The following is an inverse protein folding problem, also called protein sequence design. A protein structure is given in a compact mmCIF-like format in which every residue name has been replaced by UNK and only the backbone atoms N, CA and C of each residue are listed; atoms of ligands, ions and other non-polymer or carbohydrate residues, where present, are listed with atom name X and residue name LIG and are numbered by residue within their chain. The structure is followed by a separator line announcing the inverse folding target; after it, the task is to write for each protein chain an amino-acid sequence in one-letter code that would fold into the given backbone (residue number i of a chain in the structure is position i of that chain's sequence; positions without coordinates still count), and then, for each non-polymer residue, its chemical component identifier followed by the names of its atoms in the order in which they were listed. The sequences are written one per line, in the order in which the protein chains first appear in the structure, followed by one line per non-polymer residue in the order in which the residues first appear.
data_IF_460660995698
#
_entry.id   IF_460660995698
#
_cell.length_a   1.000
_cell.length_b   1.000
_cell.length_c   1.000
_cell.angle_alpha   90.00
_cell.angle_beta   90.00
_cell.angle_gamma   90.00
#
_symmetry.space_group_name_H-M   'P 1'
#
loop_
_entity.id
_entity.type
_entity.pdbx_description
1 polymer ?
#
# COMPACT_ATOMS: atom_id res chain seq x y z
N UNK A 1 27.01 18.53 2.76
CA UNK A 1 25.89 17.71 2.92
C UNK A 1 25.54 16.93 2.13
N UNK A 2 25.34 15.79 2.90
CA UNK A 2 24.81 14.51 2.22
C UNK A 2 23.26 14.51 1.58
N UNK A 3 23.07 14.75 0.32
CA UNK A 3 21.76 14.32 -0.09
C UNK A 3 20.91 13.57 0.64
N UNK A 4 19.37 13.76 0.61
CA UNK A 4 18.87 12.79 1.57
C UNK A 4 17.41 12.33 0.89
N UNK A 5 16.97 11.74 0.33
CA UNK A 5 15.66 11.30 0.11
C UNK A 5 14.50 11.36 1.62
N UNK A 6 13.38 11.59 1.22
CA UNK A 6 12.17 11.49 2.46
C UNK A 6 10.88 10.80 1.96
N UNK A 7 10.83 9.51 2.95
CA UNK A 7 9.96 8.83 3.09
C UNK A 7 8.50 8.86 4.16
N UNK A 8 7.83 9.02 3.99
CA UNK A 8 6.57 8.88 4.58
C UNK A 8 5.99 7.58 4.85
N UNK A 9 5.98 7.23 6.17
CA UNK A 9 5.43 5.73 6.43
C UNK A 9 3.82 5.96 7.73
N UNK A 10 2.74 5.17 7.03
CA UNK A 10 1.68 4.80 8.03
C UNK A 10 2.29 5.06 9.33
N UNK A 11 1.43 5.53 10.21
CA UNK A 11 1.42 5.33 11.68
C UNK A 11 0.27 4.73 12.58
N UNK A 12 0.69 3.56 13.09
CA UNK A 12 0.15 2.73 13.33
C UNK A 12 -0.82 3.31 15.26
N UNK A 13 -0.06 4.02 15.56
CA UNK A 13 -1.26 4.79 16.85
C UNK A 13 -1.84 6.18 16.32
N UNK A 14 -1.46 6.36 15.51
CA UNK A 14 -2.60 7.19 14.69
C UNK A 14 -2.28 7.75 13.31
N UNK A 15 -3.46 7.29 12.78
CA UNK A 15 -3.89 7.10 10.90
C UNK A 15 -3.08 8.61 10.10
N UNK A 16 -4.04 9.75 10.95
CA UNK A 16 -3.86 11.06 10.88
C UNK A 16 -2.62 11.83 10.66
N UNK A 17 -1.73 11.29 11.41
CA UNK A 17 0.09 11.55 12.00
C UNK A 17 0.98 10.94 11.14
N UNK A 18 0.99 10.55 9.79
CA UNK A 18 2.33 9.63 9.53
C UNK A 18 3.76 9.96 9.65
N UNK A 19 4.21 8.88 9.77
CA UNK A 19 5.98 9.31 10.11
C UNK A 19 7.02 9.53 9.01
N UNK A 20 7.29 10.64 9.04
CA UNK A 20 8.44 10.93 8.46
C UNK A 20 10.15 10.82 8.72
N UNK A 21 10.69 10.29 7.82
CA UNK A 21 12.25 9.71 8.17
C UNK A 21 13.03 10.07 6.65
N UNK A 22 13.93 10.23 7.11
CA UNK A 22 14.85 10.73 6.30
C UNK A 22 16.36 9.47 5.93
N UNK A 23 16.46 9.04 4.62
CA UNK A 23 17.76 8.66 4.38
C UNK A 23 18.47 8.96 3.19
N UNK A 24 19.77 8.35 3.40
CA UNK A 24 20.46 8.83 1.99
C UNK A 24 20.13 8.71 0.61
N UNK A 25 20.62 9.66 -0.12
CA UNK A 25 19.87 9.29 -1.58
C UNK A 25 19.93 8.73 -2.15
N UNK A 26 18.85 7.65 -2.99
CA UNK A 26 19.12 6.60 -3.33
C UNK A 26 18.94 5.14 -2.73
N UNK A 27 18.82 5.45 -1.58
CA UNK A 27 18.10 4.54 -0.53
C UNK A 27 16.71 4.37 -0.25
N UNK A 28 15.69 5.45 -1.03
CA UNK A 28 14.69 5.75 -0.98
C UNK A 28 13.88 4.67 -1.77
N UNK A 29 14.38 5.03 -2.71
CA UNK A 29 13.67 3.87 -3.87
C UNK A 29 13.94 2.25 -3.62
N UNK A 30 14.93 2.23 -3.21
CA UNK A 30 15.39 0.37 -2.80
C UNK A 30 14.62 0.17 -1.31
N UNK A 31 13.79 1.14 0.00
CA UNK A 31 13.35 0.85 0.64
C UNK A 31 11.48 0.49 0.19
N UNK A 32 11.16 1.34 -0.83
CA UNK A 32 9.65 1.36 -1.23
C UNK A 32 9.47 -0.12 -2.24
N UNK A 33 10.71 -0.34 -2.93
CA UNK A 33 10.88 -1.52 -3.59
C UNK A 33 10.79 -3.00 -2.76
N UNK A 34 11.56 -2.81 -1.60
CA UNK A 34 11.32 -3.93 -0.93
C UNK A 34 10.01 -4.06 -0.05
N UNK A 35 9.39 -3.04 0.39
CA UNK A 35 8.33 -3.10 0.90
C UNK A 35 6.94 -3.44 0.04
N UNK A 36 7.53 -3.24 -1.43
CA UNK A 36 6.57 -3.48 -2.19
C UNK A 36 6.70 -4.76 -2.64
N UNK A 37 7.38 -5.31 -2.56
CA UNK A 37 7.78 -7.13 -2.84
C UNK A 37 7.48 -7.35 -1.93
N UNK A 38 7.45 -7.31 -0.46
CA UNK A 38 7.10 -7.79 0.92
C UNK A 38 5.75 -7.97 0.63
N UNK A 39 4.73 -6.83 0.06
CA UNK A 39 3.43 -7.00 0.08
C UNK A 39 2.85 -7.40 -1.02
N UNK A 40 3.46 -7.72 -2.31
CA UNK A 40 3.42 -8.44 -3.13
C UNK A 40 3.37 -10.47 -2.96
N UNK A 41 4.68 -10.47 -2.04
CA UNK A 41 4.95 -11.90 -1.86
C UNK A 41 3.59 -11.86 -0.40
N UNK A 42 3.17 -11.27 0.30
CA UNK A 42 2.09 -11.43 1.41
C UNK A 42 1.13 -12.18 0.63
N UNK A 43 0.37 -10.98 -0.61
CA UNK A 43 -0.42 -10.88 -1.06
C UNK A 43 -0.35 -12.34 -2.33
N UNK A 44 0.28 -13.13 -3.13
CA UNK A 44 0.52 -13.78 -3.83
C UNK A 44 0.12 -14.92 -2.56
N UNK A 45 0.32 -14.99 -1.12
CA UNK A 45 0.82 -16.56 -0.17
C UNK A 45 -0.65 -16.49 0.06
N UNK A 46 -1.24 -15.16 0.55
CA UNK A 46 -2.55 -15.26 0.92
C UNK A 46 -3.35 -16.05 -0.62
N UNK A 47 -3.49 -15.10 -1.21
CA UNK A 47 -4.21 -16.15 -2.95
C UNK A 47 -3.91 -17.82 -3.17
N UNK A 48 -2.56 -18.15 -2.75
CA UNK A 48 -2.23 -19.24 -2.81
C UNK A 48 -3.03 -20.22 -1.52
N UNK A 49 -2.88 -19.62 -0.78
CA UNK A 49 -4.00 -20.32 0.73
C UNK A 49 -5.55 -20.52 0.10
N UNK A 50 -5.86 -19.81 -0.14
CA UNK A 50 -7.24 -19.45 -0.75
C UNK A 50 -7.69 -20.60 -2.12
N UNK A 51 -6.57 -20.76 -3.30
CA UNK A 51 -7.04 -21.58 -4.12
C UNK A 51 -6.75 -23.19 -3.45
N UNK A 52 -5.61 -23.24 -2.39
CA UNK A 52 -5.40 -24.36 -1.78
C UNK A 52 -7.19 -24.41 -0.91
N UNK A 53 -7.67 -23.88 -0.22
CA UNK A 53 -8.72 -24.06 0.31
C UNK A 53 -9.84 -24.80 -0.48
N UNK A 54 -9.82 -23.58 -1.57
CA UNK A 54 -10.48 -24.07 -2.73
C UNK A 54 -10.71 -25.45 -3.27
N UNK A 55 -9.61 -25.88 -2.84
CA UNK A 55 -9.01 -26.92 -3.85
C UNK A 55 -9.85 -28.34 -2.99
N UNK A 56 -9.16 -28.14 -1.84
CA UNK A 56 -9.63 -29.04 -0.70
C UNK A 56 -11.33 -29.34 -0.57
N UNK A 57 -11.96 -27.92 -0.71
CA UNK A 57 -13.28 -28.19 -0.41
C UNK A 57 -14.26 -28.74 -2.06
N UNK A 58 -13.63 -28.68 -3.01
CA UNK A 58 -14.42 -29.16 -4.08
C UNK A 58 -13.99 -31.04 -4.09
N UNK A 59 -12.88 -30.95 -3.61
CA UNK A 59 -12.24 -32.25 -3.41
C UNK A 59 -13.43 -32.96 -2.55
N UNK A 60 -13.34 -32.31 -1.13
CA UNK A 60 -14.36 -33.15 -0.45
C UNK A 60 -15.79 -33.26 -1.00
N UNK A 61 -16.23 -32.44 -1.95
CA UNK A 61 -17.62 -32.25 -2.14
C UNK A 61 -17.48 -33.13 -3.15
N UNK A 62 -16.84 -33.53 -4.16
CA UNK A 62 -16.68 -34.47 -5.21
C UNK A 62 -16.97 -36.36 -4.07
N UNK A 63 -15.43 -36.41 -3.81
CA UNK A 63 -15.39 -37.59 -3.12
C UNK A 63 -16.22 -37.97 -2.38
N UNK A 64 -16.56 -37.74 -1.30
CA UNK A 64 -17.19 -38.07 -0.32
C UNK A 64 -18.72 -37.41 -0.11
N UNK A 65 -19.19 -36.59 -0.69
CA UNK A 65 -21.05 -36.18 -1.25
C UNK A 65 -21.29 -36.54 -2.36
N UNK A 66 -20.50 -36.57 -3.59
CA UNK A 66 -20.87 -37.25 -4.49
C UNK A 66 -21.79 -36.04 -5.55
N UNK A 67 -22.08 -34.61 -4.65
CA UNK A 67 -22.98 -33.36 -5.30
C UNK A 67 -22.21 -32.33 -5.49
N UNK A 68 -22.19 -32.22 -6.94
CA UNK A 68 -20.91 -30.53 -7.64
C UNK A 68 -21.41 -29.84 -7.09
N UNK A 69 -22.93 -29.73 -7.24
CA UNK A 69 -23.89 -28.53 -6.92
C UNK A 69 -23.02 -27.69 -5.35
N UNK A 70 -22.90 -28.40 -4.57
CA UNK A 70 -22.76 -28.04 -3.34
C UNK A 70 -21.40 -27.48 -3.01
N UNK A 71 -20.58 -28.33 -3.55
CA UNK A 71 -19.06 -27.94 -3.56
C UNK A 71 -18.61 -26.71 -4.28
N UNK A 72 -19.79 -26.62 -5.50
CA UNK A 72 -19.39 -25.10 -6.02
C UNK A 72 -19.93 -24.15 -5.55
N UNK A 73 -21.53 -24.18 -4.35
CA UNK A 73 -21.73 -23.17 -4.11
C UNK A 73 -20.62 -23.09 -2.62
N UNK A 74 -20.21 -23.89 -1.67
CA UNK A 74 -19.44 -23.94 -1.48
C UNK A 74 -18.17 -23.16 -1.51
N UNK A 75 -17.22 -23.37 -2.89
CA UNK A 75 -16.24 -22.66 -3.14
C UNK A 75 -16.72 -21.24 -3.34
N UNK A 76 -17.43 -20.44 -3.90
CA UNK A 76 -18.34 -19.47 -3.82
C UNK A 76 -18.41 -18.73 -3.15
N UNK A 77 -18.94 -19.52 -1.37
CA UNK A 77 -18.64 -18.78 -0.06
C UNK A 77 -17.37 -18.45 0.48
N UNK A 78 -16.82 -19.59 0.04
CA UNK A 78 -14.82 -19.34 0.79
C UNK A 78 -14.70 -18.35 -0.19
N UNK A 79 -14.48 -17.98 -1.66
CA UNK A 79 -14.43 -16.98 -2.44
C UNK A 79 -14.75 -15.74 -1.70
N UNK A 80 -15.84 -15.40 -1.40
CA UNK A 80 -16.50 -14.65 -1.21
C UNK A 80 -16.16 -14.07 0.48
N UNK A 81 -15.90 -14.45 1.64
CA UNK A 81 -15.47 -14.46 2.56
C UNK A 81 -13.44 -14.29 2.73
N UNK A 82 -13.19 -14.82 1.91
CA UNK A 82 -11.81 -14.42 1.77
C UNK A 82 -11.77 -13.23 1.03
N UNK A 83 -12.37 -12.53 -0.25
CA UNK A 83 -12.27 -11.38 -0.91
C UNK A 83 -13.14 -10.43 -0.07
N UNK A 84 -13.59 -10.38 1.07
CA UNK A 84 -14.20 -9.30 2.42
C UNK A 84 -12.55 -9.13 3.53
N UNK A 85 -12.39 -10.42 3.55
CA UNK A 85 -11.41 -10.75 4.50
C UNK A 85 -10.23 -9.68 4.21
N UNK A 86 -9.73 -9.70 2.86
CA UNK A 86 -8.31 -9.10 2.22
C UNK A 86 -8.81 -7.49 2.12
N UNK A 87 -9.89 -6.91 2.37
CA UNK A 87 -9.66 -5.69 2.18
C UNK A 87 -9.16 -4.79 3.21
N UNK A 88 -7.61 -4.19 2.54
CA UNK A 88 -7.00 -3.48 3.33
C UNK A 88 -5.51 -3.50 3.44
N UNK A 89 -5.15 -4.86 3.01
CA UNK A 89 -3.50 -5.11 2.97
C UNK A 89 -2.89 -4.46 2.61
N UNK A 90 -2.54 -3.63 1.32
CA UNK A 90 -1.76 -2.88 0.67
C UNK A 90 -1.19 -1.46 1.96
N UNK A 91 -1.64 -1.37 2.44
CA UNK A 91 -1.55 0.40 3.50
C UNK A 91 -0.58 0.30 4.14
N UNK A 92 1.00 -0.57 3.81
CA UNK A 92 2.05 -0.53 4.53
C UNK A 92 2.93 -0.53 3.65
N UNK A 93 2.73 0.20 2.08
CA UNK A 93 4.17 0.50 1.67
C UNK A 93 4.50 2.15 1.93
N UNK A 94 5.79 2.70 1.80
CA UNK A 94 5.78 3.55 2.10
C UNK A 94 5.98 4.22 1.23
N UNK A 95 5.38 6.29 1.75
CA UNK A 95 5.62 7.26 0.10
C UNK A 95 6.83 7.63 0.09
N UNK A 96 7.47 7.72 -1.48
CA UNK A 96 8.86 8.47 -1.30
C UNK A 96 8.39 9.81 -1.75
N UNK A 97 8.29 10.93 -1.14
CA UNK A 97 7.89 12.20 -1.07
C UNK A 97 9.21 12.99 -1.76
N UNK A 98 10.33 12.81 -1.13
CA UNK A 98 11.26 13.86 -2.35
C UNK A 98 12.44 12.33 -2.28
N UNK A 99 12.91 12.74 -3.53
CA UNK A 99 13.83 11.48 -4.24
C UNK A 99 14.75 12.49 -4.68
N UNK A 100 16.17 12.35 -4.11
CA UNK A 100 17.27 13.31 -4.77
C UNK A 100 18.33 11.76 -5.32
N UNK A 101 18.45 10.40 -5.39
CA UNK A 101 19.12 9.32 -5.84
C UNK A 101 20.09 9.39 -6.89
N UNK A 102 19.18 10.31 -8.28
CA UNK A 102 20.00 10.46 -9.25
C UNK A 102 20.39 12.50 -9.14
N UNK A 103 20.44 13.10 -8.07
CA UNK A 103 21.04 14.50 -7.86
C UNK A 103 22.40 14.47 -7.54
N UNK A 104 23.21 15.50 -8.30
CA UNK A 104 24.78 15.20 -7.77
C UNK A 104 24.64 16.28 -7.00
N UNK A 105 24.00 17.54 -7.24
CA UNK A 105 24.43 18.84 -6.46
C UNK A 105 22.94 19.69 -5.58
N UNK A 106 22.87 20.51 -5.23
CA UNK A 106 21.79 20.52 -4.00
C UNK A 106 20.90 21.08 -5.19
N UNK A 107 19.90 20.60 -4.84
CA UNK A 107 18.51 21.24 -5.50
C UNK A 107 18.22 22.04 -5.54
N UNK A 108 17.83 23.14 -6.72
CA UNK A 108 17.08 24.55 -6.35
C UNK A 108 15.91 24.55 -7.21
N UNK A 109 14.89 24.79 -6.06
CA UNK A 109 13.36 25.02 -6.37
C UNK A 109 13.40 26.26 -6.39
N UNK A 110 13.09 26.86 -7.48
CA UNK A 110 12.05 28.37 -7.66
C UNK A 110 10.87 28.21 -7.16
N UNK A 111 10.70 28.96 -6.00
CA UNK A 111 8.89 28.79 -5.25
C UNK A 111 8.41 30.40 -5.69
N UNK A 112 8.59 30.95 -6.62
CA UNK A 112 8.78 32.20 -6.97
C UNK A 112 6.99 31.90 -7.43
N UNK A 113 6.17 32.62 -7.00
CA UNK A 113 4.31 32.95 -7.26
C UNK A 113 3.87 31.16 -6.41
N UNK A 114 4.35 30.69 -6.16
CA UNK A 114 3.64 29.11 -5.45
C UNK A 114 2.58 29.49 -4.78
N UNK A 115 2.09 28.40 -5.29
CA UNK A 115 0.58 29.02 -4.24
C UNK A 115 1.05 27.55 -2.96
N UNK A 116 -0.02 28.15 -1.44
CA UNK A 116 0.41 27.61 0.15
C UNK A 116 0.61 26.25 -0.32
N UNK A 117 0.01 25.05 -0.90
CA UNK A 117 0.02 23.77 -1.06
C UNK A 117 1.22 23.66 -2.25
N UNK A 118 1.55 23.89 -2.90
CA UNK A 118 2.94 23.73 -3.47
C UNK A 118 3.80 24.69 -2.93
N UNK A 119 4.35 25.22 -1.99
CA UNK A 119 5.11 25.51 -1.33
C UNK A 119 5.47 24.98 0.18
N UNK A 120 4.40 25.04 0.33
CA UNK A 120 4.39 24.17 2.20
C UNK A 120 3.92 23.00 1.79
N UNK A 121 3.39 22.29 0.91
CA UNK A 121 3.37 20.93 1.15
C UNK A 121 1.86 20.99 1.19
N UNK A 122 1.31 19.66 1.07
CA UNK A 122 -0.43 19.59 0.43
C UNK A 122 -0.45 17.60 0.66
N UNK A 123 -2.05 17.95 1.08
CA UNK A 123 -2.23 16.53 1.68
C UNK A 123 -4.04 16.23 0.81
N UNK A 124 -3.84 15.37 -0.37
CA UNK A 124 -4.86 15.25 -1.60
C UNK A 124 -6.22 14.25 -0.19
N UNK A 125 -7.16 15.26 -0.59
CA UNK A 125 -8.69 14.48 -0.12
C UNK A 125 -9.04 13.33 -0.67
N UNK A 126 -9.54 12.43 0.01
CA UNK A 126 -9.80 11.19 -0.83
C UNK A 126 -11.97 11.28 -0.59
N UNK A 127 -12.22 10.79 -1.64
CA UNK A 127 -13.51 10.76 -1.58
C UNK A 127 -14.17 9.33 -0.90
N UNK A 128 -13.49 8.32 -0.50
CA UNK A 128 -13.78 7.69 -0.26
C UNK A 128 -13.53 7.46 1.68
N UNK A 129 -13.29 8.67 2.17
CA UNK A 129 -13.05 8.44 3.51
C UNK A 129 -14.21 8.03 4.62
N UNK A 130 -15.32 7.64 3.93
CA UNK A 130 -16.51 6.83 4.81
C UNK A 130 -16.71 5.78 4.52
N UNK A 131 -16.22 5.59 2.97
CA UNK A 131 -17.04 4.08 2.35
C UNK A 131 -15.73 2.66 2.56
N UNK A 132 -14.88 3.01 3.73
CA UNK A 132 -13.98 1.88 3.98
C UNK A 132 -13.13 1.15 3.21
N UNK A 133 -12.75 2.29 1.89
CA UNK A 133 -11.88 2.41 1.11
C UNK A 133 -11.63 3.25 1.18
N UNK A 134 -10.72 3.80 2.15
CA UNK A 134 -9.75 4.79 2.48
C UNK A 134 -8.63 4.47 1.86
N UNK A 135 -8.02 5.74 1.10
CA UNK A 135 -6.67 5.62 0.99
C UNK A 135 -5.82 6.00 2.09
N UNK A 136 -4.70 5.14 3.03
CA UNK A 136 -4.41 5.66 3.81
C UNK A 136 -3.40 6.73 3.85
N UNK A 137 -3.59 7.64 5.05
CA UNK A 137 -3.15 9.08 5.25
C UNK A 137 -1.36 9.56 4.75
N UNK A 138 -0.55 8.43 4.86
CA UNK A 138 0.37 8.56 3.99
C UNK A 138 0.85 8.79 2.73
N UNK A 139 0.11 8.11 1.93
CA UNK A 139 0.09 8.17 0.44
C UNK A 139 -0.30 9.21 -0.04
N UNK A 140 -1.15 10.13 0.51
CA UNK A 140 -2.22 11.12 0.46
C UNK A 140 -0.98 12.20 0.69
N UNK A 141 0.33 12.69 1.36
CA UNK A 141 0.47 13.61 1.65
C UNK A 141 2.01 14.08 0.10
N UNK A 142 1.35 15.49 0.26
CA UNK A 142 2.75 15.82 -0.80
C UNK A 142 3.58 16.70 -0.53
N UNK A 143 5.07 17.16 -1.14
CA UNK A 143 5.99 17.68 -0.74
C UNK A 143 5.31 18.90 -1.38
N UNK A 144 6.24 19.70 -0.30
CA UNK A 144 6.17 21.05 -0.38
C UNK A 144 7.51 21.49 -1.35
N UNK A 145 7.76 22.94 -1.62
CA UNK A 145 9.09 23.37 -2.05
C UNK A 145 10.14 23.55 -1.37
N UNK A 146 9.85 23.13 0.07
CA UNK A 146 10.66 23.80 1.31
C UNK A 146 10.81 22.59 2.21
#
# INVERSE_FOLDING_TARGET
EELQDVLVYHNPEDGNKPKVRTVPAGKGDQIVEAHREEARKRNQMRSLLMWIIIAVVLGYALIIVGQILVGIIAAGVVYLVFRYLNRGSDAMIPNLLVNNGDTQTAPFRDATGAHAGALLGDVRHDPFQSGGMETPSHDRVEAGAI
#
